data_IF_682142252317
#
_entry.id   IF_682142252317
#
_cell.length_a   1.000
_cell.length_b   1.000
_cell.length_c   1.000
_cell.angle_alpha   90.00
_cell.angle_beta   90.00
_cell.angle_gamma   90.00
#
_symmetry.space_group_name_H-M   'P 1'
#
loop_
_entity.id
_entity.type
_entity.pdbx_description
1 polymer ?
#
# COMPACT_ATOMS: atom_id res chain seq x y z
N UNK A 1 41.24 17.93 -107.96
CA UNK A 1 39.93 18.00 -108.60
C UNK A 1 38.92 18.42 -107.30
N UNK A 2 37.68 18.50 -107.78
CA UNK A 2 36.37 19.14 -106.61
C UNK A 2 36.31 18.24 -105.37
N UNK A 3 35.56 18.87 -104.42
CA UNK A 3 34.69 18.32 -103.59
C UNK A 3 34.38 17.31 -102.40
N UNK A 4 33.64 18.10 -101.52
CA UNK A 4 32.90 17.37 -100.09
C UNK A 4 32.92 18.38 -98.85
N UNK A 5 32.54 19.22 -98.74
CA UNK A 5 30.89 19.43 -97.72
C UNK A 5 30.82 18.74 -96.37
N UNK A 6 30.06 19.27 -95.51
CA UNK A 6 30.01 19.00 -94.41
C UNK A 6 30.48 19.31 -93.05
N UNK A 7 30.08 20.37 -92.58
CA UNK A 7 30.50 20.45 -91.28
C UNK A 7 29.30 20.67 -90.41
N UNK A 8 28.75 19.45 -90.23
CA UNK A 8 27.41 19.10 -88.90
C UNK A 8 28.16 19.05 -87.79
N UNK A 9 27.37 19.44 -87.01
CA UNK A 9 27.32 19.27 -85.29
C UNK A 9 28.46 19.89 -84.59
N UNK A 10 28.21 20.59 -83.78
CA UNK A 10 28.80 20.85 -82.68
C UNK A 10 26.93 21.72 -81.95
N UNK A 11 26.11 21.18 -81.53
CA UNK A 11 24.44 21.98 -80.87
C UNK A 11 24.24 21.10 -79.55
N UNK A 12 24.78 20.13 -79.24
CA UNK A 12 24.79 18.85 -78.00
C UNK A 12 24.78 18.91 -76.88
N UNK A 13 26.14 20.00 -76.13
CA UNK A 13 27.15 19.98 -75.24
C UNK A 13 25.56 20.99 -74.14
N UNK A 14 24.90 21.84 -74.08
CA UNK A 14 24.11 22.49 -73.21
C UNK A 14 23.00 22.19 -72.39
N UNK A 15 22.06 21.62 -73.65
CA UNK A 15 21.36 20.79 -72.82
C UNK A 15 21.50 19.88 -71.69
N UNK A 16 22.73 18.84 -72.35
CA UNK A 16 23.04 17.69 -70.85
C UNK A 16 23.48 18.36 -69.99
N UNK A 17 24.29 19.33 -69.51
CA UNK A 17 24.65 20.31 -68.55
C UNK A 17 23.72 20.96 -67.82
N UNK A 18 22.60 20.94 -68.53
CA UNK A 18 21.41 21.53 -67.40
C UNK A 18 20.84 20.36 -66.95
N UNK A 19 20.72 19.08 -67.68
CA UNK A 19 19.90 18.11 -67.12
C UNK A 19 21.20 17.46 -66.19
N UNK A 20 21.86 17.38 -66.38
CA UNK A 20 23.04 16.98 -65.37
C UNK A 20 23.31 17.98 -63.89
N UNK A 21 23.17 19.09 -64.17
CA UNK A 21 22.81 20.09 -63.06
C UNK A 21 21.65 20.08 -62.38
N UNK A 22 20.39 19.72 -63.19
CA UNK A 22 19.06 19.72 -62.35
C UNK A 22 18.93 17.93 -61.59
N UNK A 23 19.04 17.17 -62.25
CA UNK A 23 19.92 15.75 -61.63
C UNK A 23 20.63 15.67 -60.32
N UNK A 24 21.59 16.28 -60.63
CA UNK A 24 22.50 16.71 -59.17
C UNK A 24 22.00 17.42 -58.00
N UNK A 25 21.50 18.33 -58.18
CA UNK A 25 20.18 19.17 -57.45
C UNK A 25 19.23 18.06 -56.95
N UNK A 26 18.89 17.46 -57.39
CA UNK A 26 17.69 16.52 -57.43
C UNK A 26 17.72 15.84 -56.19
N UNK A 27 18.97 15.24 -56.71
CA UNK A 27 19.73 14.09 -55.90
C UNK A 27 19.76 15.04 -54.34
N UNK A 28 20.82 16.09 -54.47
CA UNK A 28 21.01 16.46 -53.15
C UNK A 28 19.76 16.78 -52.28
N UNK A 29 18.81 17.53 -52.73
CA UNK A 29 17.50 17.68 -52.33
C UNK A 29 16.91 16.11 -51.60
N UNK A 30 16.73 15.29 -52.36
CA UNK A 30 16.44 14.02 -51.95
C UNK A 30 17.13 13.86 -50.75
N UNK A 31 18.84 13.48 -50.53
CA UNK A 31 19.55 13.51 -49.85
C UNK A 31 19.18 14.06 -48.63
N UNK A 32 19.09 15.06 -48.77
CA UNK A 32 18.93 16.06 -47.37
C UNK A 32 17.35 16.13 -46.70
N UNK A 33 16.19 16.07 -47.58
CA UNK A 33 15.57 15.61 -46.83
C UNK A 33 14.97 14.07 -46.37
N UNK A 34 15.81 13.06 -46.96
CA UNK A 34 15.94 11.86 -46.28
C UNK A 34 16.94 12.41 -44.60
N UNK A 35 17.95 13.19 -44.44
CA UNK A 35 18.69 13.18 -43.82
C UNK A 35 18.02 14.54 -42.65
N UNK A 36 16.99 15.25 -42.71
CA UNK A 36 16.33 15.65 -42.16
C UNK A 36 14.91 15.17 -41.55
N UNK A 37 14.50 14.34 -42.30
CA UNK A 37 13.54 13.29 -41.64
C UNK A 37 14.26 12.40 -40.76
N UNK A 38 15.42 12.20 -40.93
CA UNK A 38 15.90 11.13 -40.33
C UNK A 38 16.84 11.75 -38.86
N UNK A 39 17.07 13.09 -39.21
CA UNK A 39 17.44 14.26 -37.57
C UNK A 39 16.42 14.10 -36.99
N UNK A 40 15.22 14.56 -37.43
CA UNK A 40 13.77 14.48 -37.06
C UNK A 40 13.38 13.26 -36.33
N UNK A 41 13.31 12.01 -37.09
CA UNK A 41 13.44 10.90 -36.53
C UNK A 41 13.96 10.65 -34.80
N UNK A 42 15.72 10.73 -34.87
CA UNK A 42 16.32 10.70 -34.01
C UNK A 42 16.23 11.86 -32.81
N UNK A 43 15.89 13.38 -33.04
CA UNK A 43 15.62 14.18 -32.42
C UNK A 43 13.84 13.69 -31.35
N UNK A 44 13.11 13.31 -32.40
CA UNK A 44 11.65 12.85 -31.53
C UNK A 44 11.57 11.50 -30.70
N UNK A 45 13.18 10.98 -31.54
CA UNK A 45 13.69 9.84 -30.15
C UNK A 45 14.39 9.67 -28.76
N UNK A 46 15.34 11.24 -29.24
CA UNK A 46 15.81 11.78 -28.41
C UNK A 46 15.05 12.50 -26.96
N UNK A 47 13.48 12.93 -27.32
CA UNK A 47 12.91 13.65 -26.79
C UNK A 47 12.30 12.99 -26.24
N UNK A 48 11.71 11.77 -27.05
CA UNK A 48 10.66 10.87 -26.30
C UNK A 48 11.57 9.71 -25.23
N UNK A 49 12.83 9.81 -25.09
CA UNK A 49 13.83 9.05 -24.28
C UNK A 49 14.18 9.73 -22.95
N UNK A 50 13.79 11.30 -23.00
CA UNK A 50 13.60 11.99 -22.04
C UNK A 50 12.59 11.91 -21.03
N UNK A 51 11.39 11.22 -21.58
CA UNK A 51 10.27 11.05 -21.57
C UNK A 51 9.61 9.62 -20.91
N UNK A 52 10.57 8.62 -21.87
CA UNK A 52 10.34 7.28 -22.03
C UNK A 52 11.41 5.93 -21.35
N UNK A 53 12.88 6.62 -21.00
CA UNK A 53 13.51 6.38 -19.61
C UNK A 53 13.71 6.18 -18.48
N UNK A 54 12.46 5.41 -18.01
CA UNK A 54 12.33 4.85 -16.98
C UNK A 54 11.86 5.42 -15.94
N UNK A 55 10.69 5.61 -15.04
CA UNK A 55 10.25 5.68 -13.97
C UNK A 55 11.34 6.54 -13.26
N UNK A 56 11.13 8.14 -12.95
CA UNK A 56 11.66 8.62 -12.20
C UNK A 56 12.31 8.23 -10.67
N UNK A 57 13.11 8.74 -10.04
CA UNK A 57 13.17 8.20 -8.33
C UNK A 57 12.30 8.01 -7.59
N UNK A 58 11.17 8.59 -7.57
CA UNK A 58 9.82 9.01 -6.90
C UNK A 58 8.82 8.17 -7.68
N UNK A 59 9.41 7.27 -8.64
CA UNK A 59 8.13 6.03 -8.95
C UNK A 59 8.55 5.14 -8.51
N UNK A 60 10.36 4.56 -8.67
CA UNK A 60 11.14 3.78 -8.05
C UNK A 60 10.95 3.23 -6.26
N UNK A 61 11.21 4.23 -5.94
CA UNK A 61 11.06 4.80 -4.45
C UNK A 61 9.28 4.40 -4.31
N UNK A 62 8.25 4.38 -4.87
CA UNK A 62 6.92 3.88 -4.44
C UNK A 62 6.21 2.69 -4.74
N UNK A 63 6.95 2.38 -6.08
CA UNK A 63 7.27 0.41 -6.61
C UNK A 63 7.89 -0.13 -5.15
N UNK A 64 9.09 0.09 -4.68
CA UNK A 64 9.46 -0.52 -3.54
C UNK A 64 8.81 -0.41 -2.37
N UNK A 65 8.22 1.27 -1.66
CA UNK A 65 7.62 1.04 -1.13
C UNK A 65 6.27 -0.15 -1.02
N UNK A 66 5.54 0.39 -1.76
CA UNK A 66 4.22 -0.96 -2.02
C UNK A 66 4.84 -2.00 -2.13
N UNK A 67 5.48 -2.57 -2.95
CA UNK A 67 5.87 -3.96 -3.05
C UNK A 67 6.56 -4.67 -1.42
N UNK A 68 7.80 -3.65 -0.68
CA UNK A 68 7.69 -4.37 0.61
C UNK A 68 6.45 -4.19 1.65
N UNK A 69 5.99 -2.68 1.55
CA UNK A 69 4.36 -3.38 2.39
C UNK A 69 3.62 -4.20 2.48
N UNK A 70 3.48 -4.83 0.93
CA UNK A 70 3.22 -6.33 0.30
C UNK A 70 3.80 -7.65 1.43
N UNK A 71 5.14 -7.54 1.04
CA UNK A 71 5.80 -8.02 1.70
C UNK A 71 6.06 -8.40 3.60
N UNK A 72 5.92 -6.84 4.37
CA UNK A 72 5.81 -6.74 5.68
C UNK A 72 4.26 -7.59 6.07
N UNK A 73 3.19 -7.31 5.59
CA UNK A 73 1.99 -7.37 5.88
C UNK A 73 1.79 -9.33 5.61
N UNK A 74 2.63 -9.49 4.64
CA UNK A 74 2.46 -11.15 3.79
C UNK A 74 2.95 -11.97 5.57
N UNK A 75 4.14 -11.45 5.54
CA UNK A 75 5.09 -12.17 6.91
C UNK A 75 4.68 -11.90 8.28
N UNK A 76 4.16 -10.93 8.57
CA UNK A 76 3.30 -10.57 9.82
C UNK A 76 1.87 -11.53 10.03
N UNK A 77 1.43 -11.61 8.39
CA UNK A 77 0.19 -12.97 8.54
C UNK A 77 0.68 -14.05 8.76
N UNK A 78 1.40 -14.20 8.19
CA UNK A 78 2.09 -15.83 8.09
C UNK A 78 2.81 -16.36 9.17
N UNK A 79 3.25 -17.47 9.39
CA UNK A 79 4.72 -17.89 10.02
C UNK A 79 5.22 -16.81 11.46
N UNK A 80 4.31 -16.44 12.04
CA UNK A 80 4.80 -15.23 12.81
C UNK A 80 4.51 -16.03 14.35
N UNK A 81 4.98 -17.01 14.86
CA UNK A 81 4.87 -17.96 15.93
C UNK A 81 6.33 -17.39 16.78
N UNK A 82 7.32 -16.98 16.06
CA UNK A 82 8.76 -16.32 16.28
C UNK A 82 9.41 -15.08 16.15
N UNK A 83 9.65 -14.20 16.56
CA UNK A 83 9.88 -13.08 16.63
C UNK A 83 11.66 -13.39 15.51
N UNK A 84 12.02 -14.17 15.49
CA UNK A 84 13.41 -14.14 14.41
C UNK A 84 12.71 -14.86 13.49
N UNK A 85 11.78 -15.84 13.04
CA UNK A 85 11.35 -15.96 11.66
C UNK A 85 10.82 -14.97 11.60
N UNK A 86 10.04 -14.28 11.99
CA UNK A 86 9.77 -12.74 10.99
C UNK A 86 10.61 -11.84 10.67
N UNK A 87 11.72 -11.74 11.17
CA UNK A 87 12.54 -10.76 10.56
C UNK A 87 13.25 -11.67 9.86
N UNK A 88 13.75 -12.99 10.08
CA UNK A 88 14.41 -13.73 8.86
C UNK A 88 13.81 -13.89 7.67
N UNK A 89 12.15 -14.37 7.35
CA UNK A 89 11.26 -14.31 6.35
C UNK A 89 10.94 -13.23 5.58
N UNK A 90 11.11 -11.82 6.43
CA UNK A 90 10.97 -10.29 5.95
C UNK A 90 12.39 -10.35 5.25
N UNK A 91 13.57 -10.30 5.48
CA UNK A 91 14.76 -9.89 5.07
C UNK A 91 14.86 -10.85 3.86
N UNK A 92 15.05 -12.50 4.04
CA UNK A 92 14.43 -13.16 2.54
C UNK A 92 13.71 -12.49 1.62
N UNK A 93 12.51 -12.40 2.04
CA UNK A 93 11.62 -12.13 1.01
C UNK A 93 11.93 -10.64 0.40
N UNK A 94 12.67 -9.84 0.82
CA UNK A 94 12.97 -8.34 0.13
C UNK A 94 14.70 -8.95 -0.06
N UNK A 95 14.96 -9.65 0.01
CA UNK A 95 15.66 -10.18 -0.69
C UNK A 95 15.99 -10.48 -2.32
N UNK A 96 14.56 -11.18 -2.16
CA UNK A 96 14.24 -12.03 -3.68
C UNK A 96 13.44 -11.04 -4.25
N UNK A 97 12.48 -10.06 -3.78
CA UNK A 97 12.07 -8.68 -4.16
C UNK A 97 13.24 -8.20 -5.45
N UNK A 98 14.23 -8.03 -4.60
CA UNK A 98 15.23 -7.03 -5.13
C UNK A 98 16.08 -7.58 -6.01
N UNK A 99 15.98 -9.14 -5.71
CA UNK A 99 16.95 -9.74 -6.84
C UNK A 99 15.53 -9.90 -8.21
N UNK A 100 14.67 -10.17 -8.29
CA UNK A 100 13.73 -9.64 -9.18
C UNK A 100 13.87 -8.61 -10.08
N UNK A 101 13.14 -7.50 -8.83
CA UNK A 101 13.36 -6.05 -9.57
C UNK A 101 14.54 -5.85 -9.93
N UNK A 102 15.70 -5.99 -9.50
CA UNK A 102 17.36 -5.70 -10.40
C UNK A 102 17.20 -6.44 -11.49
N UNK A 103 16.73 -7.72 -11.64
CA UNK A 103 17.01 -8.04 -13.12
C UNK A 103 15.92 -7.64 -14.06
N UNK A 104 14.97 -6.91 -13.61
CA UNK A 104 13.97 -6.33 -14.70
C UNK A 104 14.52 -5.25 -14.91
N UNK A 105 14.78 -4.85 -13.66
CA UNK A 105 15.03 -3.07 -14.04
C UNK A 105 16.75 -3.38 -14.52
N UNK A 106 17.56 -4.07 -14.69
CA UNK A 106 18.74 -4.51 -15.97
C UNK A 106 18.45 -3.96 -17.41
N UNK A 107 17.02 -4.91 -17.54
CA UNK A 107 16.59 -4.97 -18.93
C UNK A 107 15.99 -3.40 -19.57
N UNK A 108 15.73 -2.89 -18.44
CA UNK A 108 15.52 -0.92 -18.55
C UNK A 108 16.66 -0.37 -18.82
N UNK A 109 17.87 -0.68 -18.67
CA UNK A 109 18.94 0.09 -17.84
C UNK A 109 19.02 0.70 -16.85
N UNK A 110 18.44 -0.06 -15.62
CA UNK A 110 18.69 0.39 -14.58
C UNK A 110 18.90 -0.53 -13.58
N UNK A 111 19.84 -0.52 -12.66
CA UNK A 111 20.34 -1.16 -11.45
C UNK A 111 19.56 -0.65 -10.31
N UNK A 112 18.76 -1.47 -9.38
CA UNK A 112 17.81 -1.08 -8.20
C UNK A 112 18.81 -2.12 -7.00
N UNK A 113 19.09 -1.98 -6.33
CA UNK A 113 18.85 -3.07 -5.46
C UNK A 113 17.73 -2.16 -3.70
N UNK A 114 17.68 -2.85 -3.14
CA UNK A 114 17.13 -2.90 -2.24
C UNK A 114 17.49 -3.80 -0.99
N UNK A 115 17.38 -3.61 0.21
CA UNK A 115 18.12 -4.29 1.88
C UNK A 115 17.47 -3.62 2.84
N UNK A 116 17.22 -4.55 3.37
CA UNK A 116 16.81 -4.52 4.95
C UNK A 116 17.74 -3.60 6.05
N UNK A 117 17.78 -2.61 6.52
CA UNK A 117 18.59 -1.87 7.51
C UNK A 117 17.77 -2.14 8.72
N UNK A 118 16.83 -2.11 8.76
CA UNK A 118 15.80 -2.87 10.47
C UNK A 118 14.59 -2.68 10.24
N UNK A 119 14.15 -4.45 11.12
CA UNK A 119 12.44 -4.24 11.27
C UNK A 119 12.13 -3.85 12.51
N UNK A 120 10.71 -3.48 12.77
CA UNK A 120 10.04 -2.51 14.01
C UNK A 120 9.20 -3.56 13.99
N UNK A 121 9.29 -4.52 15.32
CA UNK A 121 8.67 -5.37 15.94
C UNK A 121 7.38 -4.87 16.99
N UNK A 122 6.27 -5.55 16.88
CA UNK A 122 5.09 -5.90 17.75
C UNK A 122 4.64 -6.71 18.27
N UNK A 123 2.72 -6.49 18.44
CA UNK A 123 1.79 -7.53 18.32
C UNK A 123 1.03 -7.91 17.34
N UNK A 124 0.49 -8.91 17.00
CA UNK A 124 -1.04 -8.73 16.16
C UNK A 124 -1.60 -10.06 17.12
N UNK A 125 -2.76 -8.91 17.44
CA UNK A 125 -3.90 -9.50 18.27
C UNK A 125 -5.21 -10.01 17.32
N UNK A 126 -5.62 -11.16 16.95
CA UNK A 126 -6.24 -11.50 16.40
C UNK A 126 -7.50 -12.70 16.69
N UNK A 127 -8.71 -12.33 15.94
CA UNK A 127 -10.02 -13.70 16.14
C UNK A 127 -10.08 -13.51 14.34
N UNK A 128 -9.74 -14.55 14.10
CA UNK A 128 -10.31 -14.90 12.65
C UNK A 128 -11.82 -15.59 12.35
N UNK A 129 -12.37 -16.08 13.55
CA UNK A 129 -13.40 -16.83 13.48
C UNK A 129 -14.86 -16.39 13.63
N UNK A 130 -15.49 -15.26 12.61
CA UNK A 130 -16.51 -14.88 12.35
C UNK A 130 -17.67 -14.73 12.78
N UNK A 131 -17.71 -16.53 13.47
CA UNK A 131 -18.79 -17.10 13.71
C UNK A 131 -19.09 -16.77 15.62
N UNK A 132 -17.73 -16.35 16.07
CA UNK A 132 -17.84 -16.04 17.76
C UNK A 132 -17.92 -14.92 17.86
N UNK A 133 -18.62 -14.55 19.28
CA UNK A 133 -18.71 -13.24 19.67
C UNK A 133 -17.21 -12.58 20.09
N UNK A 134 -16.90 -11.38 19.66
CA UNK A 134 -16.04 -10.31 20.25
C UNK A 134 -15.37 -10.06 21.41
N UNK A 135 -15.50 -11.42 22.02
CA UNK A 135 -14.87 -11.60 23.57
C UNK A 135 -13.73 -12.35 24.05
N UNK A 136 -13.52 -12.10 25.18
CA UNK A 136 -11.55 -12.65 25.06
C UNK A 136 -12.04 -14.30 25.30
N UNK A 137 -10.44 -14.61 25.51
CA UNK A 137 -10.29 -16.07 25.39
C UNK A 137 -11.99 -16.99 26.25
N UNK A 138 -11.75 -16.16 27.60
CA UNK A 138 -12.88 -16.99 29.00
C UNK A 138 -14.18 -16.32 28.76
N UNK A 139 -14.50 -15.72 27.39
CA UNK A 139 -15.84 -15.23 27.31
C UNK A 139 -16.40 -13.97 27.82
N UNK A 140 -15.69 -13.30 28.35
CA UNK A 140 -15.92 -11.89 29.18
C UNK A 140 -16.16 -11.01 27.76
N UNK A 141 -17.40 -9.92 28.01
CA UNK A 141 -17.81 -9.39 27.24
C UNK A 141 -17.47 -7.79 27.14
N UNK A 142 -16.65 -7.51 28.33
CA UNK A 142 -16.00 -5.98 28.54
C UNK A 142 -15.15 -6.49 28.86
N UNK A 143 -13.73 -5.98 27.77
CA UNK A 143 -12.62 -6.43 28.32
C UNK A 143 -11.42 -5.68 27.32
N UNK A 144 -10.55 -5.47 27.98
CA UNK A 144 -9.27 -4.57 27.30
C UNK A 144 -8.42 -5.63 26.50
N UNK A 145 -8.47 -5.38 24.97
CA UNK A 145 -7.46 -5.61 23.84
C UNK A 145 -6.10 -5.33 24.51
N UNK A 146 -5.58 -4.29 24.84
CA UNK A 146 -4.14 -3.76 24.96
C UNK A 146 -3.93 -2.52 25.65
N UNK A 147 -2.94 -2.52 26.17
CA UNK A 147 -2.82 -0.93 27.10
C UNK A 147 -1.68 -0.32 26.79
N UNK A 148 -1.08 0.93 26.93
CA UNK A 148 -0.69 1.72 26.87
C UNK A 148 0.32 0.98 25.80
N UNK A 149 -0.44 1.57 24.75
CA UNK A 149 0.19 1.07 23.12
C UNK A 149 -0.24 2.18 22.18
N UNK A 150 0.39 2.11 20.86
CA UNK A 150 0.11 2.98 19.89
C UNK A 150 -0.43 1.78 18.87
N UNK A 151 -1.64 2.00 18.29
CA UNK A 151 -2.26 0.60 17.13
C UNK A 151 -1.70 1.15 15.98
N UNK A 152 -1.65 0.34 15.28
CA UNK A 152 -0.60 0.42 13.62
C UNK A 152 -1.95 0.25 12.72
N UNK A 153 -2.44 -0.96 12.61
CA UNK A 153 -3.73 -1.41 11.92
C UNK A 153 -4.56 -1.90 12.71
N UNK A 154 -5.53 -1.31 12.64
CA UNK A 154 -7.02 -2.13 13.18
C UNK A 154 -8.11 -2.32 12.27
N UNK A 155 -8.37 -4.15 12.16
CA UNK A 155 -9.23 -4.40 10.91
C UNK A 155 -10.73 -5.03 11.69
N UNK A 156 -11.79 -4.60 11.51
CA UNK A 156 -13.05 -5.67 12.46
C UNK A 156 -13.46 -5.89 10.85
N UNK A 157 -13.96 -7.33 11.49
CA UNK A 157 -15.82 -7.74 10.23
C UNK A 157 -16.64 -7.68 11.81
N UNK A 158 -17.63 -7.13 11.89
CA UNK A 158 -18.84 -7.05 12.47
C UNK A 158 -19.93 -7.28 12.19
N UNK A 159 -21.08 -8.14 13.19
CA UNK A 159 -22.02 -8.88 12.75
C UNK A 159 -22.76 -8.32 14.13
N UNK A 160 -24.02 -7.75 13.76
CA UNK A 160 -24.57 -7.58 15.27
C UNK A 160 -25.52 -8.60 15.18
N UNK A 161 -25.19 -9.22 16.83
CA UNK A 161 -25.98 -10.22 16.86
C UNK A 161 -27.17 -9.97 18.56
N UNK A 162 -26.97 -8.84 18.37
CA UNK A 162 -28.38 -8.30 19.46
C UNK A 162 -30.06 -8.55 19.00
N UNK A 163 -30.73 -9.37 19.76
CA UNK A 163 -31.96 -9.71 19.54
C UNK A 163 -32.89 -8.68 19.31
N UNK A 164 -32.28 -7.11 19.75
CA UNK A 164 -33.72 -5.92 18.99
C UNK A 164 -32.52 -5.59 18.08
N UNK A 165 -33.42 -4.82 17.16
CA UNK A 165 -32.53 -4.05 16.25
C UNK A 165 -33.04 -2.53 16.49
N UNK A 166 -32.86 -1.98 17.50
CA UNK A 166 -33.00 -0.62 17.55
C UNK A 166 -31.67 -0.01 17.86
N UNK A 167 -32.19 1.39 17.91
CA UNK A 167 -31.05 2.48 17.42
C UNK A 167 -30.37 2.14 18.91
N UNK A 168 -28.52 2.14 18.48
CA UNK A 168 -27.44 2.59 20.33
C UNK A 168 -26.80 3.74 19.91
N UNK A 169 -26.31 3.86 20.89
CA UNK A 169 -25.67 5.32 20.91
C UNK A 169 -24.46 4.60 21.75
N UNK A 170 -23.32 5.20 21.02
CA UNK A 170 -22.26 4.74 22.20
C UNK A 170 -21.92 5.43 23.54
N UNK A 171 -21.62 4.42 24.55
CA UNK A 171 -21.80 4.41 26.02
C UNK A 171 -23.23 3.46 26.36
N UNK A 172 -23.67 2.94 24.84
CA UNK A 172 -25.05 2.22 24.94
C UNK A 172 -24.98 0.51 25.23
N UNK A 173 -25.75 -0.14 25.11
CA UNK A 173 -25.84 -1.49 25.12
C UNK A 173 -26.01 -1.92 23.35
N UNK A 174 -24.77 -2.03 23.10
CA UNK A 174 -24.22 -2.23 21.72
C UNK A 174 -22.93 -2.79 21.73
N UNK A 175 -22.24 -3.61 20.50
CA UNK A 175 -20.83 -3.46 20.50
C UNK A 175 -20.09 -1.97 20.45
N UNK A 176 -19.20 -2.11 21.09
CA UNK A 176 -18.13 -0.59 20.94
C UNK A 176 -16.88 -0.95 20.73
N UNK A 177 -15.74 -0.53 20.18
CA UNK A 177 -14.49 -0.36 20.15
C UNK A 177 -14.28 0.78 20.60
N UNK A 178 -13.28 1.11 21.69
CA UNK A 178 -13.30 2.39 22.78
C UNK A 178 -11.42 2.82 22.60
N UNK A 179 -11.16 3.49 22.57
CA UNK A 179 -9.38 3.91 23.03
C UNK A 179 -9.52 4.95 23.98
N UNK A 180 -8.69 4.77 24.95
CA UNK A 180 -9.27 5.83 26.13
C UNK A 180 -7.42 6.03 26.48
N UNK A 181 -7.53 7.51 26.88
CA UNK A 181 -5.86 7.89 27.21
C UNK A 181 -5.83 9.13 27.97
N UNK A 182 -5.66 9.53 29.20
CA UNK A 182 -5.54 10.65 30.06
C UNK A 182 -6.63 11.21 29.85
N UNK A 183 -7.87 10.60 30.27
CA UNK A 183 -9.52 10.96 30.22
C UNK A 183 -9.99 11.11 29.16
N UNK A 184 -9.88 11.16 28.34
CA UNK A 184 -9.73 11.35 26.74
C UNK A 184 -10.42 10.14 25.97
N UNK A 185 -11.95 9.90 25.85
CA UNK A 185 -12.60 8.17 25.07
C UNK A 185 -13.02 8.70 23.84
N UNK A 186 -12.29 7.61 22.54
CA UNK A 186 -12.97 8.16 21.70
C UNK A 186 -13.49 6.55 21.64
N UNK A 187 -15.01 6.23 20.89
CA UNK A 187 -15.83 5.02 20.61
C UNK A 187 -16.32 5.10 19.35
N UNK A 188 -16.52 3.40 19.07
CA UNK A 188 -17.26 2.68 17.95
C UNK A 188 -18.27 2.09 18.30
N UNK A 189 -19.52 2.46 18.51
CA UNK A 189 -20.57 1.61 18.24
C UNK A 189 -20.98 1.34 16.87
N UNK A 190 -20.58 -0.40 17.22
CA UNK A 190 -21.83 -0.54 15.58
C UNK A 190 -22.97 -1.79 16.02
N UNK A 191 -24.22 -1.34 15.18
CA UNK A 191 -25.28 -1.93 15.63
C UNK A 191 -26.31 -2.02 14.01
N UNK A 192 -26.99 -3.08 14.30
CA UNK A 192 -28.32 -2.95 13.19
C UNK A 192 -29.55 -2.09 14.08
N UNK A 193 -30.36 -1.18 12.84
CA UNK A 193 -31.62 -0.80 12.71
C UNK A 193 -32.26 -2.05 12.03
N UNK A 194 -33.58 -1.16 11.95
CA UNK A 194 -34.74 -1.80 11.11
C UNK A 194 -34.24 -2.02 9.63
N UNK A 195 -33.63 -1.40 8.96
CA UNK A 195 -33.11 -1.80 7.88
C UNK A 195 -31.59 -1.69 7.53
N UNK A 196 -30.69 -0.87 8.71
CA UNK A 196 -29.35 -0.88 7.77
C UNK A 196 -28.39 -1.38 8.95
N UNK A 197 -27.23 -1.57 8.49
CA UNK A 197 -26.04 -1.74 9.60
C UNK A 197 -25.68 0.28 10.07
N UNK A 198 -25.59 0.45 11.27
CA UNK A 198 -24.69 1.65 11.40
C UNK A 198 -23.93 1.24 12.20
N UNK A 199 -22.81 2.34 12.08
CA UNK A 199 -21.21 2.88 12.27
C UNK A 199 -21.46 3.86 13.27
N UNK A 200 -21.59 4.69 14.84
CA UNK A 200 -21.63 5.56 15.04
C UNK A 200 -20.57 5.46 16.16
N UNK A 201 -19.37 6.65 15.62
CA UNK A 201 -18.40 7.24 16.16
C UNK A 201 -18.38 8.35 16.90
N UNK A 202 -18.09 8.25 18.21
CA UNK A 202 -17.90 8.90 19.08
C UNK A 202 -16.87 10.14 19.32
N UNK A 203 -15.69 10.96 18.82
CA UNK A 203 -14.47 11.24 19.17
C UNK A 203 -14.38 12.08 20.70
N UNK A 204 -12.98 11.77 20.84
CA UNK A 204 -12.62 12.42 22.37
C UNK A 204 -13.23 13.68 23.15
N UNK A 205 -13.56 14.77 22.03
CA UNK A 205 -14.75 15.45 22.08
C UNK A 205 -16.35 15.42 22.72
N UNK A 206 -16.81 14.22 22.39
CA UNK A 206 -17.82 13.65 22.68
C UNK A 206 -19.21 14.18 21.13
N UNK A 207 -18.12 14.71 20.25
CA UNK A 207 -18.56 14.81 19.06
C UNK A 207 -19.20 13.26 17.99
N UNK A 208 -20.60 13.24 17.70
CA UNK A 208 -20.81 11.66 17.12
C UNK A 208 -21.10 12.10 15.85
N UNK A 209 -20.94 11.01 14.84
CA UNK A 209 -20.75 10.73 13.18
C UNK A 209 -21.43 9.59 13.67
N UNK A 210 -22.43 9.68 12.89
CA UNK A 210 -23.08 8.16 12.39
C UNK A 210 -22.85 7.99 11.02
N UNK A 211 -22.41 6.81 10.11
CA UNK A 211 -22.51 6.66 9.04
C UNK A 211 -22.89 5.43 8.85
N UNK A 212 -23.77 5.17 7.69
CA UNK A 212 -24.92 3.68 7.30
C UNK A 212 -24.24 3.29 5.97
N UNK A 213 -23.66 2.68 5.84
CA UNK A 213 -23.11 1.70 4.40
C UNK A 213 -24.25 1.43 3.88
N UNK A 214 -24.64 2.09 2.42
CA UNK A 214 -25.31 1.91 1.79
C UNK A 214 -25.50 0.52 1.16
N UNK A 215 -26.28 -0.19 1.35
CA UNK A 215 -26.89 -1.61 0.43
C UNK A 215 -25.75 -2.74 1.04
N UNK A 216 -25.50 -2.40 2.32
CA UNK A 216 -24.74 -4.12 2.60
C UNK A 216 -25.30 -4.74 3.37
N UNK A 217 -25.06 -6.00 3.75
CA UNK A 217 -25.48 -6.74 4.65
C UNK A 217 -23.97 -7.24 5.30
N UNK A 218 -24.70 -7.68 7.02
CA UNK A 218 -23.80 -8.24 7.61
C UNK A 218 -22.64 -9.30 7.26
N UNK A 219 -21.47 -9.38 7.69
CA UNK A 219 -20.38 -8.27 8.60
C UNK A 219 -20.00 -7.02 7.50
N UNK A 220 -19.81 -6.19 8.49
CA UNK A 220 -19.46 -4.77 7.69
C UNK A 220 -17.59 -4.75 8.45
N UNK A 221 -16.52 -4.56 7.04
CA UNK A 221 -15.74 -4.41 7.44
C UNK A 221 -15.29 -3.16 7.72
N UNK A 222 -14.86 -3.13 9.01
CA UNK A 222 -14.13 -1.54 9.44
C UNK A 222 -12.78 -1.78 9.57
N UNK A 223 -12.02 -0.89 8.35
CA UNK A 223 -10.45 -0.23 8.50
C UNK A 223 -10.11 0.75 9.21
N UNK A 224 -9.91 1.50 10.45
CA UNK A 224 -9.85 2.21 11.06
C UNK A 224 -8.28 2.94 11.00
N UNK A 225 -7.30 1.77 10.43
CA UNK A 225 -6.42 2.42 10.05
C UNK A 225 -6.42 2.87 8.26
N UNK A 226 -7.44 2.71 7.69
CA UNK A 226 -7.36 3.26 6.60
C UNK A 226 -8.73 4.49 6.72
N UNK A 227 -9.79 4.30 7.39
CA UNK A 227 -10.30 5.64 7.88
C UNK A 227 -11.45 5.04 7.02
N UNK A 228 -11.90 3.52 6.91
CA UNK A 228 -12.85 3.23 5.98
C UNK A 228 -13.90 1.75 6.43
N UNK A 229 -15.18 2.01 5.84
CA UNK A 229 -16.21 1.11 6.33
C UNK A 229 -16.53 0.48 4.60
N UNK A 230 -16.09 -1.11 4.56
CA UNK A 230 -16.51 -1.76 3.33
C UNK A 230 -16.17 -0.80 2.31
N UNK A 231 -14.50 -0.61 2.58
CA UNK A 231 -13.57 0.58 1.26
C UNK A 231 -14.39 1.71 0.98
N UNK A 232 -15.42 2.03 1.79
CA UNK A 232 -15.99 3.75 1.44
C UNK A 232 -15.05 4.83 2.54
N UNK A 233 -15.04 5.65 2.54
CA UNK A 233 -14.25 6.62 2.77
C UNK A 233 -15.21 7.13 4.10
N UNK A 234 -14.64 6.93 5.28
CA UNK A 234 -15.23 7.51 6.88
C UNK A 234 -14.32 8.20 7.48
N UNK A 235 -14.04 9.18 7.52
CA UNK A 235 -12.40 9.70 7.97
C UNK A 235 -13.24 10.19 9.84
N UNK A 236 -14.04 10.38 9.85
CA UNK A 236 -14.50 10.06 11.16
C UNK A 236 -14.13 9.13 12.06
N UNK A 237 -13.89 7.97 11.74
CA UNK A 237 -13.13 6.59 12.25
C UNK A 237 -11.76 6.88 12.87
N UNK A 238 -11.13 8.28 12.12
CA UNK A 238 -9.81 8.77 12.91
C UNK A 238 -9.68 10.34 13.26
N UNK A 239 -11.01 10.95 13.45
CA UNK A 239 -11.11 11.90 14.47
C UNK A 239 -10.92 11.71 15.85
N UNK A 240 -10.42 12.52 16.32
CA UNK A 240 -10.55 12.99 17.92
C UNK A 240 -9.96 12.28 18.47
N UNK A 241 -9.31 11.20 18.03
CA UNK A 241 -8.69 10.20 18.40
C UNK A 241 -7.74 10.32 19.71
N UNK A 242 -7.69 10.02 20.59
CA UNK A 242 -7.15 10.33 22.04
C UNK A 242 -5.35 9.52 21.67
N UNK A 243 -4.05 11.02 22.09
CA UNK A 243 -3.01 10.71 21.52
C UNK A 243 -2.39 8.90 22.25
N UNK A 244 -1.46 8.43 21.50
CA UNK A 244 -1.17 7.42 21.92
C UNK A 244 0.38 7.96 23.20
N UNK A 245 0.32 6.78 24.06
CA UNK A 245 0.24 5.71 24.40
C UNK A 245 -1.30 5.94 24.96
N UNK A 246 -2.74 4.73 24.50
CA UNK A 246 -3.71 4.66 25.15
C UNK A 246 -3.93 3.10 24.95
N UNK A 247 -5.03 2.55 25.75
CA UNK A 247 -5.91 1.60 26.15
C UNK A 247 -7.03 1.40 25.22
N UNK A 248 -6.62 0.03 24.28
CA UNK A 248 -7.77 0.28 24.02
C UNK A 248 -8.76 -1.28 24.37
N UNK A 249 -9.87 -1.11 23.74
CA UNK A 249 -11.12 -1.95 25.24
C UNK A 249 -12.06 -2.18 23.82
N UNK A 250 -12.96 -3.45 23.88
CA UNK A 250 -14.08 -3.81 23.13
C UNK A 250 -14.96 -3.67 24.60
N UNK A 251 -16.26 -2.90 24.56
CA UNK A 251 -17.29 -3.11 25.31
C UNK A 251 -18.59 -4.02 24.62
N UNK A 252 -19.18 -4.81 25.47
CA UNK A 252 -20.46 -5.55 24.78
C UNK A 252 -19.73 -6.51 23.67
N UNK A 253 -18.50 -7.24 24.03
CA UNK A 253 -18.45 -8.22 22.85
C UNK A 253 -19.57 -9.17 22.50
N UNK A 254 -20.13 -9.41 23.57
CA UNK A 254 -21.28 -10.70 23.51
C UNK A 254 -22.33 -10.36 22.24
N UNK A 255 -22.51 -9.03 22.21
CA UNK A 255 -23.76 -8.18 21.58
C UNK A 255 -23.05 -8.42 19.49
N UNK A 256 -22.19 -8.82 19.39
CA UNK A 256 -21.65 -8.61 18.18
C UNK A 256 -21.06 -10.12 18.04
N UNK A 257 -20.68 -10.75 16.99
CA UNK A 257 -19.90 -11.60 16.24
C UNK A 257 -19.08 -11.50 15.03
N UNK A 258 -17.61 -11.88 15.17
CA UNK A 258 -16.95 -11.23 14.32
C UNK A 258 -15.41 -11.52 13.95
N UNK A 259 -15.07 -11.55 12.95
CA UNK A 259 -13.36 -11.54 13.31
C UNK A 259 -12.74 -10.04 13.86
N UNK A 260 -11.18 -9.79 13.73
CA UNK A 260 -10.42 -8.45 13.99
C UNK A 260 -9.31 -9.24 13.99
N UNK A 261 -8.31 -8.26 13.15
CA UNK A 261 -7.08 -8.05 13.31
C UNK A 261 -6.21 -6.63 13.87
N UNK A 262 -5.23 -6.77 14.90
CA UNK A 262 -5.02 -5.59 15.16
C UNK A 262 -3.58 -5.82 15.61
N UNK A 263 -2.41 -4.78 14.48
CA UNK A 263 -1.48 -4.71 15.05
C UNK A 263 -1.04 -3.69 16.22
N UNK A 264 -0.18 -3.94 17.54
CA UNK A 264 0.61 -2.72 18.34
C UNK A 264 1.80 -2.60 18.04
N UNK A 265 1.79 -1.47 19.09
CA UNK A 265 3.65 -1.43 19.09
C UNK A 265 4.47 -1.97 19.86
N UNK A 266 4.01 -3.22 20.75
CA UNK A 266 4.19 -3.82 21.46
C UNK A 266 4.46 -5.17 21.42
N UNK A 267 5.90 -5.29 21.20
CA UNK A 267 6.36 -6.65 21.18
C UNK A 267 6.31 -7.65 22.76
N UNK A 268 6.03 -7.40 23.07
CA UNK A 268 5.62 -8.12 24.68
C UNK A 268 4.86 -8.69 25.08
N UNK A 269 3.69 -8.25 24.19
CA UNK A 269 2.59 -8.89 24.47
C UNK A 269 1.75 -10.53 23.71
N UNK A 270 2.76 -10.60 22.50
CA UNK A 270 3.14 -11.57 22.08
C UNK A 270 4.17 -12.88 22.33
N UNK A 271 5.06 -12.00 23.22
CA UNK A 271 6.09 -12.50 24.00
C UNK A 271 5.55 -13.29 25.19
N UNK A 272 4.43 -12.60 26.34
CA UNK A 272 3.76 -13.26 27.02
C UNK A 272 2.28 -12.72 27.23
N UNK A 273 1.78 -12.76 26.27
CA UNK A 273 0.27 -13.13 26.14
C UNK A 273 -0.59 -13.46 27.73
N UNK A 274 -1.76 -12.53 28.16
CA UNK A 274 -2.37 -12.77 29.36
C UNK A 274 -3.18 -13.67 28.64
N UNK A 275 -3.12 -15.22 29.65
CA UNK A 275 -3.68 -16.30 29.23
C UNK A 275 -5.26 -16.00 29.80
N UNK A 276 -5.68 -14.96 30.32
CA UNK A 276 -6.99 -14.92 30.58
C UNK A 276 -7.63 -14.17 29.58
N UNK A 277 -6.79 -13.72 28.74
CA UNK A 277 -7.61 -12.93 27.51
C UNK A 277 -6.90 -13.45 26.45
N UNK A 278 -6.18 -13.95 25.97
CA UNK A 278 -5.48 -14.54 24.79
C UNK A 278 -5.01 -16.09 25.04
N UNK A 279 -5.38 -16.43 23.63
CA UNK A 279 -4.48 -18.33 23.45
C UNK A 279 -3.71 -17.69 23.39
N UNK A 280 -2.34 -18.66 23.54
CA UNK A 280 -0.56 -18.14 22.64
C UNK A 280 -0.66 -18.47 21.61
N UNK A 281 0.69 -17.91 21.05
CA UNK A 281 0.94 -18.41 19.52
C UNK A 281 0.96 -19.29 18.81
N UNK A 282 0.63 -20.09 17.75
CA UNK A 282 0.56 -21.07 17.28
C UNK A 282 -0.97 -22.31 17.64
N UNK A 283 -1.25 -21.34 18.66
CA UNK A 283 -2.67 -22.19 19.18
C UNK A 283 -3.80 -21.71 17.76
N UNK A 284 -4.77 -23.15 18.19
CA UNK A 284 -5.71 -22.66 17.05
C UNK A 284 -7.23 -22.13 17.49
N UNK A 285 -6.71 -21.94 19.00
CA UNK A 285 -7.76 -21.21 20.03
C UNK A 285 -7.84 -19.36 19.29
N UNK A 286 -9.37 -18.90 19.61
CA UNK A 286 -9.19 -17.54 19.18
C UNK A 286 -10.36 -16.38 20.61
N UNK A 287 -9.89 -15.36 20.88
CA UNK A 287 -8.54 -14.32 20.19
C UNK A 287 -7.37 -14.63 20.46
N UNK A 288 -6.35 -14.86 19.89
CA UNK A 288 -5.01 -15.34 19.92
C UNK A 288 -3.95 -13.92 19.68
N UNK A 289 -3.09 -13.85 20.46
CA UNK A 289 -1.81 -13.23 19.85
C UNK A 289 -1.17 -13.83 18.86
N UNK A 290 -0.05 -13.31 18.29
CA UNK A 290 1.16 -13.89 17.38
C UNK A 290 2.07 -12.47 17.25
N UNK A 291 3.29 -12.55 17.14
CA UNK A 291 4.21 -11.83 16.93
C UNK A 291 3.71 -11.03 15.53
N UNK A 292 4.49 -9.45 15.30
CA UNK A 292 4.41 -9.19 14.02
C UNK A 292 5.93 -7.95 13.75
N UNK A 293 5.66 -7.60 12.73
CA UNK A 293 6.22 -6.53 12.18
C UNK A 293 5.31 -5.32 11.93
N UNK A 294 5.20 -4.26 12.14
CA UNK A 294 4.77 -3.35 11.66
C UNK A 294 5.38 -2.03 10.92
N UNK A 295 6.57 -2.44 11.02
CA UNK A 295 7.85 -1.50 10.26
C UNK A 295 9.04 -1.60 9.63
N UNK A 296 9.49 -1.30 8.69
CA UNK A 296 10.76 -1.33 8.22
C UNK A 296 11.53 -0.31 7.39
N UNK A 297 13.11 -0.36 7.94
CA UNK A 297 13.51 0.40 7.26
C UNK A 297 14.49 0.05 6.14
N UNK A 298 13.91 0.50 4.47
CA UNK A 298 15.11 0.04 3.64
C UNK A 298 16.30 0.88 2.95
N UNK A 299 17.63 0.14 2.90
CA UNK A 299 18.16 0.86 1.85
C UNK A 299 17.58 0.95 0.49
N UNK A 300 17.54 1.96 -0.36
CA UNK A 300 17.00 1.91 -1.62
C UNK A 300 18.31 2.13 -2.63
N UNK A 301 18.68 1.76 -3.19
CA UNK A 301 20.04 1.90 -4.40
C UNK A 301 19.55 1.73 -5.46
N UNK A 302 19.50 3.12 -6.13
CA UNK A 302 19.30 2.84 -8.21
C UNK A 302 20.34 3.64 -8.47
N UNK A 303 21.18 3.11 -9.93
CA UNK A 303 21.98 3.84 -10.72
C UNK A 303 21.32 3.21 -12.14
N UNK A 304 21.43 4.24 -12.79
CA UNK A 304 21.37 4.49 -14.11
C UNK A 304 22.43 5.66 -15.05
N UNK A 305 21.78 5.59 -16.34
CA UNK A 305 23.19 6.33 -16.88
C UNK A 305 23.11 7.54 -16.28
N UNK A 306 22.36 8.22 -16.02
CA UNK A 306 21.93 9.50 -15.21
C UNK A 306 21.48 9.97 -14.30
N UNK A 307 20.98 8.76 -13.37
CA UNK A 307 20.34 9.05 -12.12
C UNK A 307 21.36 8.39 -11.08
N UNK A 308 21.75 8.32 -10.07
CA UNK A 308 22.38 7.65 -8.85
C UNK A 308 21.50 8.18 -7.65
N UNK A 309 20.41 7.20 -7.30
CA UNK A 309 19.95 7.44 -6.06
C UNK A 309 20.57 6.38 -4.84
N UNK A 310 20.65 6.87 -3.66
CA UNK A 310 20.71 6.15 -1.92
C UNK A 310 20.18 6.64 -1.48
N UNK A 311 19.16 6.40 -0.17
CA UNK A 311 18.76 6.32 0.71
C UNK A 311 17.97 5.49 1.29
N UNK A 312 17.79 5.78 2.62
CA UNK A 312 16.62 5.49 3.16
C UNK A 312 15.16 5.45 3.37
N UNK A 313 14.62 4.30 3.27
CA UNK A 313 12.93 3.99 3.26
C UNK A 313 12.20 3.70 3.95
N UNK A 314 11.48 4.37 4.97
CA UNK A 314 10.81 3.34 5.86
C UNK A 314 9.75 3.74 5.92
N UNK A 315 8.97 2.25 5.61
CA UNK A 315 7.69 1.37 5.14
C UNK A 315 6.97 1.00 6.74
N UNK A 316 5.88 1.63 6.51
CA UNK A 316 5.34 1.77 7.98
C UNK A 316 3.95 1.46 7.29
N UNK A 317 3.17 0.40 6.78
CA UNK A 317 1.31 0.28 6.11
C UNK A 317 0.46 0.35 7.28
N UNK A 318 -0.51 1.52 7.24
CA UNK A 318 -1.62 1.61 8.15
C UNK A 318 -0.91 2.09 9.71
N UNK A 319 -1.21 3.74 9.47
CA UNK A 319 -1.15 4.17 11.16
C UNK A 319 -2.42 4.20 11.45
N UNK A 320 -3.05 3.95 12.71
CA UNK A 320 -4.11 4.94 13.23
C UNK A 320 -3.47 6.03 14.15
N UNK A 321 -3.92 7.23 14.12
CA UNK A 321 -3.34 8.28 14.75
C UNK A 321 -2.96 8.24 16.50
#
# INVERSE_FOLDING_TARGET
MAHLSGDGQRREGRGQIILLIGFTLAVTFVALALILNSAIYAENLATRSDTAAGGGPIEVRNEAESGVASLLAYVTAHNNTDQSAITDNLTTAIDEYSTLAGRQGAVDGRLSNVAVESVTLGSRLVQPDSGRNLTNRNGTANWTLARGIKARSLVFEVSDNRTTSDSCSPGGECFELTATSGGDVWRMAVYENATDVVVEIEGAGGATTTYSPPEDSPPVRIDLGAGTVNGHDVPALQANVPAPPYELGIVHGDLATGSFEVIVDDETIAASPDPDRYFEPGSSGSPRVTHAAYATAIRLTQRSERIVYNGTVRVAPGEWP
#
